data_IF_074532726955
#
_entry.id   IF_074532726955
#
_cell.length_a   1.000
_cell.length_b   1.000
_cell.length_c   1.000
_cell.angle_alpha   90.00
_cell.angle_beta   90.00
_cell.angle_gamma   90.00
#
_symmetry.space_group_name_H-M   'P 1'
#
loop_
_entity.id
_entity.type
_entity.pdbx_description
1 polymer ?
#
# COMPACT_ATOMS: atom_id res chain seq x y z
N UNK A 1 39.79 -55.89 -18.78
CA UNK A 1 38.52 -55.64 -18.34
C UNK A 1 38.30 -53.89 -17.89
N UNK A 2 37.41 -53.49 -18.77
CA UNK A 2 36.91 -51.85 -18.61
C UNK A 2 36.15 -51.27 -17.33
N UNK A 3 36.34 -50.44 -16.10
CA UNK A 3 35.62 -50.53 -15.47
C UNK A 3 34.89 -49.12 -15.91
N UNK A 4 33.79 -48.52 -16.00
CA UNK A 4 32.76 -48.04 -16.92
C UNK A 4 32.98 -46.48 -16.30
N UNK A 5 32.90 -45.55 -17.14
CA UNK A 5 33.15 -44.42 -17.22
C UNK A 5 31.37 -43.65 -17.00
N UNK A 6 30.92 -43.98 -16.27
CA UNK A 6 29.22 -43.78 -15.79
C UNK A 6 29.34 -43.42 -14.29
N UNK A 7 29.76 -43.98 -13.44
CA UNK A 7 30.09 -43.70 -12.12
C UNK A 7 30.10 -42.29 -11.67
N UNK A 8 31.05 -41.24 -12.50
CA UNK A 8 31.18 -39.73 -11.91
C UNK A 8 30.27 -38.93 -12.47
N UNK A 9 29.34 -38.87 -13.31
CA UNK A 9 28.63 -38.15 -13.68
C UNK A 9 27.09 -37.96 -12.39
N UNK A 10 27.17 -38.67 -11.83
CA UNK A 10 25.20 -38.62 -10.87
C UNK A 10 25.69 -37.75 -9.34
N UNK A 11 27.33 -38.08 -8.64
CA UNK A 11 27.40 -37.51 -7.48
C UNK A 11 27.26 -35.73 -7.86
N UNK A 12 27.43 -34.71 -8.97
CA UNK A 12 27.34 -33.70 -9.00
C UNK A 12 25.72 -32.75 -8.97
N UNK A 13 24.57 -33.84 -9.33
CA UNK A 13 22.93 -33.35 -9.07
C UNK A 13 22.51 -33.58 -8.02
N UNK A 14 22.97 -33.75 -6.76
CA UNK A 14 22.33 -34.09 -5.88
C UNK A 14 22.51 -33.24 -4.01
N UNK A 15 23.33 -31.83 -4.45
CA UNK A 15 23.28 -30.90 -3.55
C UNK A 15 22.15 -29.73 -4.14
N UNK A 16 20.98 -30.12 -3.93
CA UNK A 16 19.23 -29.65 -3.78
C UNK A 16 19.93 -28.75 -2.86
N UNK A 17 19.39 -27.74 -3.47
CA UNK A 17 19.03 -26.42 -3.10
C UNK A 17 18.76 -26.14 -1.70
N UNK A 18 19.96 -25.68 -0.89
CA UNK A 18 19.66 -25.19 0.55
C UNK A 18 19.03 -24.11 0.55
N UNK A 19 18.01 -24.44 1.31
CA UNK A 19 16.72 -23.33 1.97
C UNK A 19 18.02 -22.60 2.44
N UNK A 20 18.42 -21.35 2.25
CA UNK A 20 19.01 -20.53 3.03
C UNK A 20 17.70 -20.40 4.05
N UNK A 21 17.98 -21.09 5.09
CA UNK A 21 17.50 -20.71 6.02
C UNK A 21 17.83 -19.30 6.78
N UNK A 22 17.30 -18.56 6.62
CA UNK A 22 17.40 -16.83 7.04
C UNK A 22 17.42 -16.59 8.18
N UNK A 23 18.45 -15.92 8.80
CA UNK A 23 18.77 -16.26 10.68
C UNK A 23 17.35 -15.86 10.69
N UNK A 24 16.73 -16.76 11.73
CA UNK A 24 15.30 -16.42 12.44
C UNK A 24 15.65 -14.66 13.66
N UNK A 25 17.07 -14.34 13.62
CA UNK A 25 16.58 -13.68 14.97
C UNK A 25 17.09 -11.82 14.55
N UNK A 26 16.74 -11.59 13.54
CA UNK A 26 16.07 -10.16 13.03
C UNK A 26 15.01 -9.72 12.33
N UNK A 27 13.80 -10.65 12.68
CA UNK A 27 12.32 -10.42 12.64
C UNK A 27 11.82 -9.60 13.93
N UNK A 28 12.96 -9.11 15.08
CA UNK A 28 12.29 -8.54 16.16
C UNK A 28 11.56 -6.80 15.44
N UNK A 29 10.76 -6.75 14.90
CA UNK A 29 10.21 -5.44 14.79
C UNK A 29 10.07 -5.06 13.53
N UNK A 30 9.23 -5.40 12.93
CA UNK A 30 9.08 -4.90 11.27
C UNK A 30 8.51 -3.51 11.34
N UNK A 31 7.62 -3.51 13.06
CA UNK A 31 7.15 -2.21 13.59
C UNK A 31 5.66 -2.24 12.81
N UNK A 32 5.14 -3.19 12.22
CA UNK A 32 3.77 -2.99 11.71
C UNK A 32 2.33 -2.82 12.32
N UNK A 33 2.76 -3.19 13.65
CA UNK A 33 1.82 -3.45 15.07
C UNK A 33 1.74 -1.53 15.48
N UNK A 34 2.98 -0.69 15.20
CA UNK A 34 3.15 0.70 15.14
C UNK A 34 2.40 1.50 14.05
N UNK A 35 2.29 1.21 13.34
CA UNK A 35 1.88 1.72 11.60
C UNK A 35 0.47 0.98 12.16
N UNK A 36 -0.29 -0.40 12.22
CA UNK A 36 -1.55 -0.10 12.18
C UNK A 36 -2.41 1.37 12.83
N UNK A 37 -1.46 1.52 13.87
CA UNK A 37 -2.55 2.59 14.98
C UNK A 37 -2.73 3.93 14.53
N UNK A 38 -1.79 4.11 13.04
CA UNK A 38 -1.58 5.66 12.29
C UNK A 38 -2.22 5.31 11.31
N UNK A 39 -2.76 4.30 10.93
CA UNK A 39 -3.83 3.90 9.83
C UNK A 39 -5.46 4.37 9.91
N UNK A 40 -5.81 3.92 10.87
CA UNK A 40 -7.32 3.62 11.47
C UNK A 40 -7.99 5.26 11.91
N UNK A 41 -7.21 6.48 11.83
CA UNK A 41 -7.54 7.91 12.44
C UNK A 41 -7.91 8.24 11.10
N UNK A 42 -7.13 7.96 10.20
CA UNK A 42 -7.16 8.84 8.63
C UNK A 42 -8.90 8.28 8.18
N UNK A 43 -9.24 7.51 7.71
CA UNK A 43 -10.85 6.79 7.75
C UNK A 43 -11.66 7.50 8.45
N UNK A 44 -11.90 6.85 9.97
CA UNK A 44 -12.51 7.90 11.23
C UNK A 44 -12.53 9.42 11.04
N UNK A 45 -11.62 10.71 10.59
CA UNK A 45 -12.02 11.56 10.15
C UNK A 45 -12.57 12.05 9.00
N UNK A 46 -11.74 11.30 7.83
CA UNK A 46 -12.54 11.11 6.52
C UNK A 46 -14.01 11.29 6.43
N UNK A 47 -14.69 9.87 7.39
CA UNK A 47 -15.78 9.49 7.44
C UNK A 47 -16.63 10.85 8.14
N UNK A 48 -16.17 11.13 9.60
CA UNK A 48 -16.67 12.47 10.17
C UNK A 48 -16.81 13.68 9.58
N UNK A 49 -16.16 14.04 8.80
CA UNK A 49 -15.89 15.28 7.55
C UNK A 49 -17.27 14.75 6.26
N UNK A 50 -17.37 13.98 6.21
CA UNK A 50 -18.14 13.50 4.84
C UNK A 50 -19.74 13.05 5.42
N UNK A 51 -19.72 12.97 6.75
CA UNK A 51 -21.00 13.16 6.96
C UNK A 51 -21.08 14.61 8.01
N UNK A 52 -20.32 15.58 8.24
CA UNK A 52 -20.57 16.98 8.38
C UNK A 52 -21.06 17.86 7.29
N UNK A 53 -20.20 17.20 5.95
CA UNK A 53 -20.37 18.02 5.42
C UNK A 53 -21.91 17.70 4.25
N UNK A 54 -22.22 16.77 4.47
CA UNK A 54 -23.67 16.34 3.88
C UNK A 54 -24.41 17.16 4.56
N UNK A 55 -24.38 16.84 6.13
CA UNK A 55 -25.30 17.74 7.01
C UNK A 55 -25.42 19.08 6.82
N UNK A 56 -24.43 19.86 6.52
CA UNK A 56 -24.58 20.99 5.96
C UNK A 56 -24.74 21.65 4.77
N UNK A 57 -25.35 20.70 3.79
CA UNK A 57 -25.78 20.94 2.38
C UNK A 57 -24.68 20.60 1.30
N UNK A 58 -23.14 20.43 1.65
CA UNK A 58 -22.24 20.46 0.59
C UNK A 58 -21.67 18.63 0.13
N UNK A 59 -23.04 18.29 -0.43
CA UNK A 59 -22.92 16.87 -1.09
C UNK A 59 -21.88 16.95 -2.15
N UNK A 60 -22.06 17.63 -3.03
CA UNK A 60 -21.41 17.66 -4.29
C UNK A 60 -20.12 19.15 -4.30
N UNK A 61 -19.95 19.05 -3.25
CA UNK A 61 -18.75 20.73 -2.95
C UNK A 61 -17.63 19.74 -3.38
N UNK A 62 -16.87 20.11 -4.58
CA UNK A 62 -15.85 19.76 -5.21
C UNK A 62 -14.67 19.81 -4.25
N UNK A 63 -14.80 21.23 -3.32
CA UNK A 63 -13.45 21.54 -2.29
C UNK A 63 -13.94 19.98 -1.03
N UNK A 64 -15.24 20.19 -0.91
CA UNK A 64 -15.18 19.17 0.47
C UNK A 64 -15.18 17.79 0.16
N UNK A 65 -15.20 17.38 -1.35
CA UNK A 65 -14.78 15.90 -1.75
C UNK A 65 -13.49 15.81 -1.92
N UNK A 66 -12.59 16.88 -2.47
CA UNK A 66 -11.28 16.64 -2.35
C UNK A 66 -10.59 16.49 -0.67
N UNK A 67 -11.13 17.78 0.20
CA UNK A 67 -11.12 17.21 1.44
C UNK A 67 -11.17 15.93 2.03
N UNK A 68 -12.26 15.53 1.48
CA UNK A 68 -12.85 13.80 1.81
C UNK A 68 -12.16 13.46 1.77
N UNK A 69 -11.72 12.88 0.50
CA UNK A 69 -11.12 12.05 -0.26
C UNK A 69 -9.04 11.96 0.36
N UNK A 70 -8.98 13.65 0.47
CA UNK A 70 -7.76 13.66 1.30
C UNK A 70 -7.82 12.62 2.95
N UNK A 71 -8.85 12.91 3.25
CA UNK A 71 -8.70 12.50 4.77
C UNK A 71 -9.03 10.98 4.89
N UNK A 72 -10.23 10.29 4.20
CA UNK A 72 -10.41 9.12 4.22
C UNK A 72 -9.94 8.65 3.07
N UNK A 73 -8.88 8.74 2.16
CA UNK A 73 -7.83 8.18 1.39
C UNK A 73 -6.39 8.24 1.82
N UNK A 74 -5.83 9.55 1.61
CA UNK A 74 -5.00 9.76 2.20
C UNK A 74 -4.57 10.60 3.46
N UNK A 75 -5.45 9.89 4.61
CA UNK A 75 -5.08 10.31 6.11
C UNK A 75 -4.33 8.77 6.65
N UNK A 76 -4.39 7.63 6.22
CA UNK A 76 -3.28 6.40 6.49
C UNK A 76 -2.08 7.03 5.85
N UNK A 77 -1.62 7.27 4.54
CA UNK A 77 -0.56 7.43 4.54
C UNK A 77 0.25 8.51 4.91
N UNK A 78 -0.29 9.69 5.37
CA UNK A 78 0.08 10.76 5.85
C UNK A 78 0.03 10.34 7.00
N UNK A 79 -0.36 9.77 7.79
CA UNK A 79 0.17 9.37 9.31
C UNK A 79 0.94 8.33 9.28
N UNK A 80 1.03 7.49 8.38
CA UNK A 80 2.20 6.84 8.30
C UNK A 80 3.64 7.32 7.84
N UNK A 81 3.38 8.12 7.34
CA UNK A 81 4.84 9.13 6.90
C UNK A 81 4.96 10.10 8.32
N UNK A 82 4.12 10.43 8.77
CA UNK A 82 4.64 10.96 10.07
C UNK A 82 4.80 10.04 11.37
N UNK A 83 4.44 8.81 11.07
CA UNK A 83 5.52 7.64 12.14
C UNK A 83 6.52 7.72 11.00
N UNK A 84 6.82 7.62 10.18
CA UNK A 84 8.38 7.29 9.59
C UNK A 84 9.26 8.74 9.78
N UNK A 85 8.29 9.86 9.55
CA UNK A 85 9.70 10.77 9.98
C UNK A 85 9.81 10.89 11.32
N UNK A 86 8.86 10.24 13.13
CA UNK A 86 9.11 10.32 13.77
C UNK A 86 10.37 9.30 14.47
N UNK A 87 10.61 8.01 13.89
CA UNK A 87 11.40 6.92 13.69
C UNK A 87 12.66 7.43 13.16
N UNK A 88 13.06 7.93 12.40
CA UNK A 88 13.91 8.90 11.85
C UNK A 88 14.45 9.84 12.72
N UNK A 89 13.73 10.82 13.62
CA UNK A 89 13.99 11.68 14.41
C UNK A 89 14.40 10.68 15.67
N UNK A 90 14.08 9.45 15.42
CA UNK A 90 14.89 9.05 17.15
C UNK A 90 16.04 8.17 16.70
N UNK A 91 16.43 8.09 15.58
CA UNK A 91 18.16 7.37 15.60
C UNK A 91 17.59 6.11 15.21
N UNK A 92 16.90 5.48 15.15
CA UNK A 92 16.09 4.27 15.13
C UNK A 92 16.65 3.51 13.88
N UNK A 93 17.34 2.21 13.64
CA UNK A 93 17.91 1.40 12.76
C UNK A 93 16.57 1.70 11.59
N UNK A 94 16.70 1.89 10.36
CA UNK A 94 15.48 1.81 9.57
C UNK A 94 14.27 0.79 9.92
N UNK A 95 13.35 1.03 9.64
CA UNK A 95 12.72 -0.41 9.87
C UNK A 95 11.67 -0.83 8.38
N UNK A 96 10.99 -1.52 7.80
CA UNK A 96 10.68 -2.11 7.06
C UNK A 96 9.25 -1.22 7.10
N UNK A 97 8.50 -0.82 7.95
CA UNK A 97 7.44 0.00 8.28
C UNK A 97 8.04 1.65 7.56
N UNK A 98 8.94 2.10 8.08
CA UNK A 98 10.25 3.39 7.79
C UNK A 98 9.62 3.74 6.61
N UNK A 99 10.22 2.53 5.85
CA UNK A 99 10.84 2.40 4.08
C UNK A 99 8.97 2.77 3.48
N UNK A 100 8.22 1.79 4.17
CA UNK A 100 6.97 1.30 3.89
C UNK A 100 5.97 2.70 3.44
N UNK A 101 5.81 3.47 4.88
CA UNK A 101 4.83 4.73 5.07
C UNK A 101 5.84 6.23 4.39
N UNK A 102 7.07 6.25 4.18
CA UNK A 102 7.64 6.51 3.04
C UNK A 102 7.50 6.72 1.89
N UNK A 103 7.28 5.68 1.21
CA UNK A 103 6.79 5.36 -0.22
C UNK A 103 5.55 5.66 -0.29
N UNK A 104 4.29 5.83 0.61
CA UNK A 104 3.06 6.08 0.92
C UNK A 104 2.88 7.58 0.57
N UNK A 105 3.53 7.90 1.64
CA UNK A 105 3.98 9.39 1.62
C UNK A 105 3.95 10.28 0.35
N UNK A 106 5.09 9.92 -0.54
CA UNK A 106 5.65 9.95 -1.63
C UNK A 106 4.70 9.83 -2.64
N UNK A 107 4.26 8.68 -3.05
CA UNK A 107 2.86 8.10 -4.01
C UNK A 107 1.56 9.41 -3.89
N UNK A 108 1.36 9.85 -2.45
CA UNK A 108 0.12 10.48 -2.74
C UNK A 108 0.40 11.68 -3.44
N UNK A 109 1.18 12.29 -3.80
CA UNK A 109 1.58 13.62 -4.21
C UNK A 109 0.80 14.16 -5.87
N UNK A 110 1.34 12.70 -6.28
CA UNK A 110 1.24 12.57 -7.87
C UNK A 110 -0.74 12.79 -8.05
N UNK A 111 -1.61 11.71 -7.17
CA UNK A 111 -3.19 11.54 -7.37
C UNK A 111 -3.61 12.91 -7.13
N UNK A 112 -3.16 14.05 -5.95
CA UNK A 112 -3.52 15.10 -5.52
C UNK A 112 -3.56 16.52 -6.43
N UNK A 113 -2.55 15.92 -6.57
CA UNK A 113 -2.47 16.79 -8.25
C UNK A 113 -3.69 17.01 -9.28
N UNK A 114 -3.35 15.52 -9.85
CA UNK A 114 -4.31 15.08 -10.58
C UNK A 114 -6.10 15.67 -10.49
N UNK A 115 -6.37 15.14 -8.99
CA UNK A 115 -7.45 15.18 -8.14
C UNK A 115 -8.02 16.20 -8.59
N UNK A 116 -7.24 17.24 -7.86
CA UNK A 116 -7.04 19.02 -7.81
C UNK A 116 -7.38 19.29 -9.39
N UNK A 117 -6.49 19.14 -10.25
CA UNK A 117 -6.33 19.49 -11.78
C UNK A 117 -8.05 19.34 -12.66
N UNK A 118 -8.29 17.90 -12.56
CA UNK A 118 -9.31 16.95 -13.07
C UNK A 118 -10.38 17.67 -12.94
N UNK A 119 -10.99 18.43 -11.56
CA UNK A 119 -12.04 19.48 -11.27
C UNK A 119 -12.28 20.64 -11.41
N UNK A 120 -10.85 21.45 -11.51
CA UNK A 120 -10.88 22.79 -12.15
C UNK A 120 -10.97 22.21 -13.12
N UNK A 121 -10.57 21.54 -13.88
CA UNK A 121 -10.82 20.76 -15.69
C UNK A 121 -12.41 20.94 -15.93
N UNK A 122 -13.30 20.95 -15.12
CA UNK A 122 -14.79 20.26 -15.17
C UNK A 122 -15.31 19.00 -15.20
N UNK A 123 -14.02 17.96 -14.69
CA UNK A 123 -14.33 16.58 -14.94
C UNK A 123 -15.69 16.10 -14.62
N UNK A 124 -16.48 15.13 -14.73
CA UNK A 124 -17.37 14.52 -14.25
C UNK A 124 -16.84 13.24 -13.41
N UNK A 125 -16.26 13.91 -12.14
CA UNK A 125 -15.39 13.01 -11.17
C UNK A 125 -16.45 11.61 -10.70
N UNK A 126 -18.03 11.82 -10.65
CA UNK A 126 -18.87 11.12 -10.27
C UNK A 126 -19.49 10.07 -11.21
N UNK A 127 -18.50 10.16 -12.49
CA UNK A 127 -19.04 9.40 -13.58
C UNK A 127 -17.85 7.94 -13.73
N UNK A 128 -18.06 7.37 -14.79
CA UNK A 128 -17.15 6.20 -15.38
C UNK A 128 -15.77 7.43 -16.08
N UNK A 129 -16.19 8.46 -16.57
CA UNK A 129 -14.81 9.39 -16.71
C UNK A 129 -13.95 9.52 -15.56
N UNK A 130 -14.54 9.75 -14.56
CA UNK A 130 -14.15 9.90 -13.11
C UNK A 130 -13.58 9.37 -12.24
N UNK A 131 -13.36 7.86 -12.71
CA UNK A 131 -12.78 6.74 -12.57
C UNK A 131 -11.49 6.37 -11.95
N UNK A 132 -10.47 6.92 -13.05
CA UNK A 132 -9.15 6.62 -13.11
C UNK A 132 -8.28 7.70 -11.70
N UNK A 133 -9.35 8.86 -11.05
CA UNK A 133 -9.14 9.24 -9.79
C UNK A 133 -8.89 8.18 -8.47
N UNK A 134 -10.08 7.71 -8.25
CA UNK A 134 -9.59 6.91 -6.98
C UNK A 134 -8.93 5.51 -7.52
N UNK A 135 -8.38 5.47 -8.79
CA UNK A 135 -7.65 4.65 -9.14
C UNK A 135 -6.10 4.90 -8.85
N UNK A 136 -6.10 6.19 -9.08
CA UNK A 136 -4.17 7.18 -9.36
C UNK A 136 -3.95 6.93 -7.32
N UNK A 137 -5.24 6.80 -7.05
CA UNK A 137 -5.22 7.13 -5.33
C UNK A 137 -4.19 5.96 -4.64
N UNK A 138 -5.18 5.14 -5.42
CA UNK A 138 -4.72 3.20 -4.73
C UNK A 138 -3.59 2.48 -4.92
N UNK A 139 -3.14 3.29 -6.77
CA UNK A 139 -2.30 2.63 -7.57
C UNK A 139 -1.08 3.33 -6.65
N UNK A 140 -0.75 4.99 -6.81
CA UNK A 140 0.06 5.70 -6.68
C UNK A 140 0.54 5.23 -4.98
N UNK A 141 0.01 5.04 -4.31
CA UNK A 141 0.01 4.29 -2.31
C UNK A 141 0.88 3.53 -2.62
N UNK A 142 0.29 2.27 -3.08
CA UNK A 142 1.04 1.22 -3.41
C UNK A 142 2.38 0.92 -3.92
N UNK A 143 2.38 1.55 -5.13
CA UNK A 143 3.35 1.31 -6.06
C UNK A 143 4.20 2.62 -5.23
N UNK A 144 4.44 3.64 -4.76
CA UNK A 144 5.40 4.14 -3.42
C UNK A 144 5.40 3.21 -2.21
N UNK A 145 4.65 2.13 -1.44
CA UNK A 145 5.19 1.65 -0.94
C UNK A 145 5.85 0.14 -1.22
N UNK A 146 5.54 -0.28 -2.53
CA UNK A 146 6.59 -1.08 -3.06
C UNK A 146 7.78 -0.96 -3.44
N UNK A 147 7.91 0.42 -4.37
CA UNK A 147 9.35 1.03 -4.66
C UNK A 147 10.29 1.38 -3.40
N UNK A 148 9.84 1.73 -2.40
CA UNK A 148 10.42 1.96 -0.78
C UNK A 148 10.66 0.73 -0.34
N UNK A 149 9.95 -0.64 -0.55
CA UNK A 149 10.59 -1.41 0.46
C UNK A 149 11.15 -2.26 -0.52
N UNK A 150 11.36 -2.64 -1.79
CA UNK A 150 12.20 -3.41 -2.45
C UNK A 150 13.87 -2.43 -2.55
N UNK A 151 13.61 -1.22 -2.64
CA UNK A 151 14.68 -0.80 -2.17
C UNK A 151 15.37 -0.79 -0.79
N UNK A 152 14.61 -0.98 0.37
CA UNK A 152 14.68 -1.51 1.42
C UNK A 152 15.66 -2.69 1.69
N UNK A 153 14.99 -3.95 0.91
CA UNK A 153 15.22 -4.98 0.84
C UNK A 153 16.64 -5.53 0.04
N UNK A 154 16.65 -4.68 -0.83
CA UNK A 154 17.93 -4.65 -1.53
C UNK A 154 18.95 -4.30 -0.48
N UNK A 155 18.63 -3.01 -0.29
CA UNK A 155 20.03 -2.60 0.99
C UNK A 155 20.42 -3.18 2.14
N UNK A 156 19.17 -4.24 2.76
CA UNK A 156 19.69 -5.35 3.69
C UNK A 156 20.03 -6.37 3.68
N UNK A 157 19.96 -6.70 2.15
CA UNK A 157 20.34 -8.31 1.45
C UNK A 157 21.62 -8.27 1.01
N UNK A 158 21.90 -7.02 0.33
CA UNK A 158 23.27 -6.46 -0.46
C UNK A 158 23.21 -6.24 -1.64
N UNK A 159 22.30 -7.61 -2.05
CA UNK A 159 22.36 -7.92 -3.62
C UNK A 159 20.99 -7.96 -4.11
N UNK A 160 20.56 -7.23 -5.46
CA UNK A 160 19.57 -7.44 -6.18
C UNK A 160 19.08 -8.91 -6.31
N UNK A 161 19.34 -9.92 -6.27
CA UNK A 161 19.25 -11.20 -6.65
C UNK A 161 17.93 -11.72 -5.20
N UNK A 162 18.76 -11.26 -3.72
CA UNK A 162 18.44 -11.95 -2.78
C UNK A 162 17.23 -10.87 -2.37
N UNK A 163 17.45 -9.47 -2.69
CA UNK A 163 16.08 -8.38 -2.71
C UNK A 163 14.91 -8.99 -2.83
N UNK A 164 14.81 -9.14 -4.35
CA UNK A 164 13.76 -9.72 -5.03
C UNK A 164 13.29 -10.88 -4.38
N UNK A 165 14.23 -12.39 -4.10
CA UNK A 165 13.91 -13.65 -3.60
C UNK A 165 13.06 -12.99 -2.41
N UNK A 166 13.71 -12.14 -1.48
CA UNK A 166 12.45 -11.66 -0.20
C UNK A 166 11.63 -11.04 -0.40
N UNK A 167 11.66 -9.99 -1.20
CA UNK A 167 10.27 -9.83 -1.67
C UNK A 167 9.15 -10.28 -2.11
N UNK A 168 9.31 -11.30 -2.78
CA UNK A 168 7.88 -12.24 -3.41
C UNK A 168 8.01 -13.31 -2.24
N UNK A 169 8.32 -13.27 -0.83
CA UNK A 169 8.40 -14.21 0.42
C UNK A 169 7.72 -13.26 1.29
N UNK A 170 7.73 -12.12 0.57
CA UNK A 170 7.52 -10.68 1.98
C UNK A 170 5.56 -11.21 1.98
N UNK A 171 5.23 -11.07 2.91
CA UNK A 171 3.88 -11.38 2.87
C UNK A 171 3.15 -9.86 2.97
N UNK A 172 3.53 -8.87 2.98
CA UNK A 172 3.46 -7.13 3.05
C UNK A 172 3.31 -6.87 1.89
N UNK A 173 4.39 -7.42 1.16
CA UNK A 173 4.79 -6.85 -0.24
C UNK A 173 3.94 -7.63 -1.11
N UNK A 174 3.50 -8.83 -1.24
CA UNK A 174 2.20 -9.22 -1.85
C UNK A 174 0.93 -8.86 -1.90
N UNK A 175 0.40 -8.46 -0.33
CA UNK A 175 -0.45 -8.05 -0.43
C UNK A 175 -0.59 -6.80 -0.47
N UNK A 176 0.72 -6.10 -1.06
CA UNK A 176 0.29 -4.68 -1.72
C UNK A 176 0.22 -5.01 -3.32
N UNK A 177 1.01 -6.05 -3.68
CA UNK A 177 0.73 -6.03 -5.50
C UNK A 177 -0.58 -6.81 -5.96
N UNK A 178 -1.28 -6.98 -4.65
CA UNK A 178 -2.50 -7.47 -4.87
C UNK A 178 -3.82 -6.28 -4.90
N UNK A 179 -3.53 -5.63 -4.06
CA UNK A 179 -4.09 -4.63 -4.09
C UNK A 179 -4.05 -3.18 -5.19
N UNK A 180 -2.78 -3.54 -5.79
CA UNK A 180 -2.84 -2.79 -7.15
C UNK A 180 -3.23 -3.36 -8.49
N UNK A 181 -3.84 -4.86 -8.42
CA UNK A 181 -4.59 -5.08 -9.21
C UNK A 181 -6.00 -5.13 -8.81
N UNK A 182 -6.33 -5.40 -7.86
CA UNK A 182 -8.05 -5.73 -7.49
C UNK A 182 -8.75 -4.97 -7.46
N UNK A 183 -8.24 -3.81 -6.95
CA UNK A 183 -8.53 -2.47 -6.91
C UNK A 183 -9.71 -1.78 -7.80
N UNK A 184 -8.47 -1.27 -9.09
CA UNK A 184 -9.19 -0.68 -10.54
C UNK A 184 -10.22 -2.13 -10.93
N UNK A 185 -9.99 -3.03 -11.03
CA UNK A 185 -10.82 -4.00 -11.35
C UNK A 185 -11.94 -3.79 -10.63
N UNK A 186 -12.23 -3.70 -9.05
CA UNK A 186 -13.10 -3.43 -8.28
C UNK A 186 -14.47 -1.66 -8.35
N UNK A 187 -13.53 -1.26 -8.64
CA UNK A 187 -13.57 0.43 -8.45
C UNK A 187 -14.52 0.05 -10.12
N UNK A 188 -13.58 -0.34 -11.19
CA UNK A 188 -14.37 0.24 -12.20
C UNK A 188 -15.55 -0.73 -12.58
N UNK A 189 -15.74 -2.10 -12.04
CA UNK A 189 -17.11 -2.90 -12.11
C UNK A 189 -18.27 -2.29 -11.21
N UNK A 190 -17.51 -1.51 -9.92
CA UNK A 190 -18.51 -0.90 -9.36
C UNK A 190 -19.55 0.00 -9.98
N UNK A 191 -18.40 0.91 -11.14
CA UNK A 191 -18.84 2.11 -12.10
C UNK A 191 -19.99 1.40 -12.98
N UNK A 192 -19.26 0.15 -13.45
CA UNK A 192 -20.31 0.04 -14.59
C UNK A 192 -21.47 -0.32 -14.07
N UNK A 193 -21.37 -0.61 -12.75
CA UNK A 193 -22.84 -1.30 -12.57
C UNK A 193 -23.96 -0.18 -11.85
N UNK A 194 -23.20 1.06 -12.16
CA UNK A 194 -24.12 2.24 -11.57
C UNK A 194 -24.11 2.89 -10.20
N UNK A 195 -22.70 2.21 -9.81
CA UNK A 195 -22.57 3.33 -8.46
C UNK A 195 -21.48 4.93 -8.46
N UNK A 196 -22.43 5.30 -8.34
CA UNK A 196 -21.55 7.04 -8.27
C UNK A 196 -21.91 7.74 -6.71
N UNK A 197 -20.64 8.05 -6.32
CA UNK A 197 -20.70 8.96 -4.60
C UNK A 197 -21.09 10.33 -5.10
N UNK A 198 -22.39 10.32 -4.93
CA UNK A 198 -23.09 11.64 -5.04
C UNK A 198 -23.28 12.64 -3.63
N UNK A 199 -22.58 11.86 -2.59
CA UNK A 199 -22.48 12.78 -1.32
C UNK A 199 -21.55 12.04 -1.07
N UNK A 200 -20.85 12.94 0.12
CA UNK A 200 -19.30 13.46 0.58
C UNK A 200 -19.32 11.70 1.73
N UNK A 201 -20.26 11.28 2.05
CA UNK A 201 -20.61 10.32 2.99
C UNK A 201 -19.89 8.67 2.11
N UNK A 202 -20.57 9.28 1.04
CA UNK A 202 -20.31 7.97 -0.06
C UNK A 202 -18.78 7.91 -0.82
N UNK A 203 -18.55 9.49 -0.90
CA UNK A 203 -17.46 9.62 -1.23
C UNK A 203 -16.39 9.04 -0.30
N UNK A 204 -16.02 8.97 1.21
CA UNK A 204 -15.33 8.75 1.91
C UNK A 204 -15.56 7.10 2.17
N UNK A 205 -16.74 6.55 1.76
CA UNK A 205 -16.64 5.04 2.08
C UNK A 205 -16.07 4.45 0.32
N UNK A 206 -16.22 5.12 -0.52
CA UNK A 206 -15.66 4.78 -1.55
C UNK A 206 -14.24 4.63 -1.62
N UNK A 207 -13.97 5.26 -0.87
CA UNK A 207 -11.96 5.93 -0.84
C UNK A 207 -11.81 5.03 -0.36
N UNK A 208 -12.50 4.92 1.17
CA UNK A 208 -11.68 3.60 2.09
C UNK A 208 -12.21 2.09 1.53
N UNK A 209 -13.36 1.88 1.08
CA UNK A 209 -12.91 0.50 0.52
C UNK A 209 -12.38 0.19 -0.77
N UNK A 210 -12.00 1.11 -1.12
CA UNK A 210 -11.28 0.91 -2.71
C UNK A 210 -9.81 0.97 -2.67
N UNK A 211 -9.23 2.13 -1.47
CA UNK A 211 -7.85 2.17 -1.20
C UNK A 211 -7.20 0.63 -1.31
N UNK A 212 -8.42 0.20 -0.17
CA UNK A 212 -7.26 -1.18 0.31
C UNK A 212 -6.37 -0.86 1.03
N UNK A 213 -5.73 0.10 0.93
CA UNK A 213 -4.11 0.30 1.54
C UNK A 213 -3.94 0.02 2.89
N UNK A 214 -4.92 -0.18 3.95
CA UNK A 214 -4.36 -0.93 5.19
C UNK A 214 -4.39 -2.60 5.14
N UNK A 215 -4.89 -2.91 4.32
CA UNK A 215 -4.42 -4.37 4.10
C UNK A 215 -3.21 -4.73 4.37
N UNK A 216 -2.32 -4.58 3.46
CA UNK A 216 -0.71 -4.48 3.89
C UNK A 216 -0.11 -4.37 5.25
N UNK A 217 -0.41 -3.29 5.57
CA UNK A 217 -0.49 -3.25 7.05
C UNK A 217 -1.10 -3.94 8.31
N UNK A 218 -2.15 -4.37 7.68
CA UNK A 218 -3.10 -5.31 8.73
C UNK A 218 -2.39 -7.04 8.75
N UNK A 219 -1.61 -7.15 7.04
CA UNK A 219 -1.21 -8.40 6.94
C UNK A 219 0.13 -8.52 7.83
N UNK A 220 1.01 -7.22 7.76
CA UNK A 220 2.38 -7.26 8.16
C UNK A 220 2.06 -7.72 9.56
N UNK A 221 0.85 -6.97 10.43
CA UNK A 221 0.41 -7.01 11.88
C UNK A 221 0.20 -8.27 11.89
N UNK A 222 -0.98 -9.11 11.56
CA UNK A 222 -1.28 -10.14 11.67
C UNK A 222 0.14 -11.16 11.43
N UNK A 223 1.10 -11.11 10.89
CA UNK A 223 2.30 -12.02 10.14
C UNK A 223 2.93 -11.90 11.47
N UNK A 224 3.07 -10.57 12.22
CA UNK A 224 4.04 -10.29 13.33
C UNK A 224 3.23 -10.49 14.39
N UNK A 225 1.98 -11.39 14.95
CA UNK A 225 1.10 -11.60 15.79
C UNK A 225 1.21 -13.34 16.06
N UNK A 226 0.96 -13.95 15.01
CA UNK A 226 0.53 -15.26 14.65
C UNK A 226 1.59 -16.02 14.34
N UNK A 227 3.09 -15.29 14.21
CA UNK A 227 4.09 -15.90 13.77
C UNK A 227 4.94 -16.46 15.19
#
# INVERSE_FOLDING_TARGET
>A
MGATTEELSEESTKKGLSAEEYPEEELNGEEFSELIKYTVPGYILGLLAGIFLDFQGYQRSAAGQWLVRTLAGEGESIFEGIFSIRQRLRKAEGSMAEAYGWGKLFGISIPWIIDFGSRLAGVDVYGIEGFYIPYFYALSDQIGANISGILFLKRTEGSWRAGFSRYIRHPVMLASLFVIIIVPVGLLGARITGFSPTTQTFTALETIAANLCWVPPLVGWLNERYR
#
